data_IF_448563786399
#
_entry.id   IF_448563786399
#
_cell.length_a   1.000
_cell.length_b   1.000
_cell.length_c   1.000
_cell.angle_alpha   90.00
_cell.angle_beta   90.00
_cell.angle_gamma   90.00
#
_symmetry.space_group_name_H-M   'P 1'
#
loop_
_entity.id
_entity.type
_entity.pdbx_description
1 polymer ?
#
# COMPACT_ATOMS: atom_id res chain seq x y z
N UNK A 1 -28.73 -34.65 8.70
CA UNK A 1 -29.16 -33.58 7.71
C UNK A 1 -28.38 -32.90 6.82
N UNK A 2 -28.09 -34.03 5.83
CA UNK A 2 -26.83 -33.14 4.65
C UNK A 2 -28.29 -32.16 3.57
N UNK A 3 -27.70 -30.66 4.25
CA UNK A 3 -28.68 -30.19 2.86
C UNK A 3 -27.75 -30.05 1.25
N UNK A 4 -28.70 -30.37 0.79
CA UNK A 4 -28.29 -30.72 -0.85
C UNK A 4 -28.41 -29.09 -1.20
N UNK A 5 -26.61 -29.44 -1.75
CA UNK A 5 -26.27 -28.63 -2.64
C UNK A 5 -27.23 -29.09 -4.09
N UNK A 6 -28.14 -27.99 -4.66
CA UNK A 6 -28.46 -28.32 -5.82
C UNK A 6 -27.52 -27.49 -6.77
N UNK A 7 -26.74 -28.41 -7.46
CA UNK A 7 -25.96 -28.04 -8.63
C UNK A 7 -26.63 -27.24 -9.47
N UNK A 8 -27.07 -25.92 -9.05
CA UNK A 8 -27.21 -25.08 -10.43
C UNK A 8 -26.63 -24.98 -11.34
N UNK A 9 -26.53 -25.65 -12.32
CA UNK A 9 -25.59 -25.63 -13.63
C UNK A 9 -26.41 -24.69 -14.07
N UNK A 10 -25.57 -23.36 -14.35
CA UNK A 10 -25.81 -21.75 -15.07
C UNK A 10 -23.84 -21.54 -14.17
N UNK A 11 -23.61 -22.13 -15.43
CA UNK A 11 -22.20 -20.97 -16.26
C UNK A 11 -23.23 -20.00 -16.13
N UNK A 12 -23.15 -18.66 -15.97
CA UNK A 12 -23.49 -17.57 -16.58
C UNK A 12 -22.92 -17.18 -17.21
N UNK A 13 -23.36 -17.30 -18.88
CA UNK A 13 -22.86 -16.81 -19.70
C UNK A 13 -22.70 -15.03 -19.79
N UNK A 14 -22.18 -14.57 -18.84
CA UNK A 14 -21.85 -13.33 -19.12
C UNK A 14 -20.82 -12.69 -19.48
N UNK A 15 -20.81 -11.45 -20.44
CA UNK A 15 -19.55 -10.87 -20.96
C UNK A 15 -19.09 -10.14 -19.47
N UNK A 16 -18.68 -10.52 -18.44
CA UNK A 16 -17.72 -9.53 -17.57
C UNK A 16 -17.18 -8.78 -17.58
N UNK A 17 -17.86 -7.22 -17.56
CA UNK A 17 -16.50 -6.37 -17.68
C UNK A 17 -15.32 -6.52 -17.07
N UNK A 18 -14.15 -5.80 -16.89
CA UNK A 18 -12.78 -6.12 -16.43
C UNK A 18 -13.27 -5.54 -14.85
N UNK A 19 -12.96 -6.24 -13.57
CA UNK A 19 -13.97 -6.12 -12.43
C UNK A 19 -12.75 -4.70 -12.25
N UNK A 20 -13.44 -3.79 -11.58
CA UNK A 20 -12.74 -2.73 -10.96
C UNK A 20 -11.18 -2.61 -10.04
N UNK A 21 -11.52 -3.32 -9.40
CA UNK A 21 -10.12 -3.83 -8.39
C UNK A 21 -8.98 -3.96 -9.58
N UNK A 22 -9.45 -4.55 -10.70
CA UNK A 22 -8.13 -5.14 -11.36
C UNK A 22 -7.87 -3.44 -12.48
N UNK A 23 -8.52 -3.07 -12.61
CA UNK A 23 -8.47 -1.64 -13.63
C UNK A 23 -7.66 -0.70 -12.28
N UNK A 24 -7.97 -0.52 -10.99
CA UNK A 24 -7.54 0.35 -9.86
C UNK A 24 -5.84 -0.27 -9.84
N UNK A 25 -5.74 -1.57 -9.70
CA UNK A 25 -4.56 -1.61 -9.43
C UNK A 25 -3.79 -1.76 -10.80
N UNK A 26 -4.27 -2.18 -12.02
CA UNK A 26 -3.00 -2.15 -13.15
C UNK A 26 -2.92 -0.94 -13.48
N UNK A 27 -3.76 -0.36 -12.94
CA UNK A 27 -3.38 1.55 -13.70
C UNK A 27 -2.66 2.42 -12.80
N UNK A 28 -2.65 1.87 -11.41
CA UNK A 28 -1.61 2.34 -10.40
C UNK A 28 0.00 1.90 -10.63
N UNK A 29 -0.43 0.49 -11.39
CA UNK A 29 1.48 -0.24 -11.44
C UNK A 29 1.43 0.65 -12.56
N UNK A 30 0.59 0.69 -13.51
CA UNK A 30 0.89 1.57 -15.04
C UNK A 30 1.73 2.71 -14.89
N UNK A 31 0.90 3.74 -14.04
CA UNK A 31 1.50 5.18 -14.02
C UNK A 31 2.60 5.27 -12.87
N UNK A 32 2.59 4.02 -12.27
CA UNK A 32 4.16 3.99 -11.37
C UNK A 32 5.42 3.59 -12.25
N UNK A 33 5.33 2.82 -13.16
CA UNK A 33 6.19 2.64 -14.53
C UNK A 33 6.04 3.76 -15.13
N UNK A 34 5.64 4.10 -15.70
CA UNK A 34 5.09 5.61 -16.48
C UNK A 34 6.07 6.78 -16.23
N UNK A 35 5.89 7.00 -14.80
CA UNK A 35 6.40 8.58 -14.25
C UNK A 35 8.02 7.72 -13.72
N UNK A 36 8.09 6.43 -13.86
CA UNK A 36 9.80 6.06 -13.54
C UNK A 36 9.83 5.98 -11.97
N UNK A 37 8.54 5.41 -11.30
CA UNK A 37 8.92 5.63 -9.51
C UNK A 37 9.91 4.40 -9.20
N UNK A 38 10.85 4.67 -8.44
CA UNK A 38 12.17 3.45 -8.41
C UNK A 38 11.84 2.90 -6.96
N UNK A 39 10.44 3.78 -6.19
CA UNK A 39 10.31 3.53 -4.45
C UNK A 39 9.28 2.40 -4.53
N UNK A 40 8.64 2.08 -5.81
CA UNK A 40 7.43 1.13 -6.01
C UNK A 40 7.36 0.23 -7.06
N UNK A 41 6.93 -0.85 -7.02
CA UNK A 41 7.29 -1.83 -8.32
C UNK A 41 6.70 -1.45 -9.36
N UNK A 42 6.86 -0.68 -10.36
CA UNK A 42 6.30 -0.63 -11.47
C UNK A 42 5.40 -2.36 -12.23
N UNK A 43 4.75 -2.01 -13.26
CA UNK A 43 4.25 -3.45 -14.00
C UNK A 43 4.66 -3.84 -15.01
N UNK A 44 5.46 -4.63 -15.25
CA UNK A 44 6.37 -5.61 -16.29
C UNK A 44 5.55 -5.70 -17.36
N UNK A 45 4.64 -6.90 -16.87
CA UNK A 45 3.39 -7.22 -17.62
C UNK A 45 2.31 -7.61 -17.23
N UNK A 46 1.09 -7.55 -18.39
CA UNK A 46 -0.40 -8.06 -18.21
C UNK A 46 -0.57 -8.99 -18.42
N UNK A 47 -1.59 -9.68 -18.31
CA UNK A 47 -1.92 -10.75 -18.88
C UNK A 47 -3.59 -10.99 -18.99
N UNK A 48 -4.73 -10.79 -19.55
CA UNK A 48 -5.63 -11.69 -19.45
C UNK A 48 -6.01 -12.75 -19.72
N UNK A 49 -6.35 -14.10 -19.36
CA UNK A 49 -7.30 -14.96 -19.70
C UNK A 49 -8.72 -15.53 -19.48
N UNK A 50 -8.94 -16.86 -20.28
CA UNK A 50 -10.20 -17.02 -19.90
C UNK A 50 -10.12 -18.49 -19.25
N UNK A 51 -10.72 -19.05 -17.94
CA UNK A 51 -10.40 -19.93 -16.92
C UNK A 51 -11.28 -21.10 -18.17
N UNK A 52 -10.46 -22.28 -17.94
CA UNK A 52 -10.43 -23.52 -18.38
C UNK A 52 -10.73 -24.72 -17.48
N UNK A 53 -11.55 -25.68 -18.26
CA UNK A 53 -11.88 -26.82 -17.34
C UNK A 53 -10.52 -27.92 -17.09
N UNK A 54 -9.41 -27.16 -17.92
CA UNK A 54 -8.35 -28.54 -17.80
C UNK A 54 -6.99 -27.28 -17.33
N UNK A 55 -7.77 -26.23 -16.31
CA UNK A 55 -6.81 -25.70 -15.45
C UNK A 55 -7.03 -25.85 -14.19
N UNK A 56 -5.34 -26.61 -13.56
CA UNK A 56 -5.89 -27.07 -12.10
C UNK A 56 -6.13 -26.58 -11.14
N UNK A 57 -6.58 -25.36 -11.45
CA UNK A 57 -7.06 -24.24 -10.43
C UNK A 57 -8.16 -23.50 -10.88
N UNK A 58 -8.83 -24.13 -12.05
CA UNK A 58 -10.18 -23.56 -12.28
C UNK A 58 -11.34 -23.45 -11.14
N UNK A 59 -10.96 -21.95 -10.64
CA UNK A 59 -12.43 -21.87 -9.46
C UNK A 59 -13.66 -21.87 -10.24
N UNK A 60 -13.72 -21.45 -11.61
CA UNK A 60 -14.92 -20.78 -12.05
C UNK A 60 -14.52 -21.00 -14.13
N UNK A 61 -14.59 -21.78 -14.53
CA UNK A 61 -14.66 -22.23 -15.96
C UNK A 61 -15.38 -21.27 -17.00
N UNK A 62 -15.23 -21.03 -17.55
CA UNK A 62 -15.60 -19.52 -18.39
C UNK A 62 -15.48 -18.30 -18.01
N UNK A 63 -14.92 -18.01 -16.61
CA UNK A 63 -14.56 -16.67 -15.91
C UNK A 63 -13.04 -15.89 -15.91
N UNK A 64 -13.04 -15.08 -16.29
CA UNK A 64 -11.57 -14.23 -16.60
C UNK A 64 -10.47 -14.62 -15.44
N UNK A 65 -9.48 -14.94 -15.64
CA UNK A 65 -8.28 -14.87 -14.47
C UNK A 65 -7.30 -13.52 -15.18
N UNK A 66 -6.61 -12.70 -14.47
CA UNK A 66 -5.83 -11.64 -14.17
C UNK A 66 -4.28 -11.80 -13.82
N UNK A 67 -3.33 -11.62 -14.37
CA UNK A 67 -1.96 -11.60 -14.02
C UNK A 67 -1.73 -10.04 -14.36
N UNK A 68 -0.78 -9.70 -13.22
CA UNK A 68 0.16 -8.72 -13.67
C UNK A 68 1.12 -9.08 -12.71
N UNK A 69 2.46 -8.43 -13.34
CA UNK A 69 4.03 -9.23 -13.51
C UNK A 69 4.56 -7.98 -12.65
N UNK A 70 4.97 -7.96 -11.88
CA UNK A 70 6.21 -6.93 -10.98
C UNK A 70 7.05 -6.85 -10.58
N UNK A 71 7.93 -6.16 -10.44
CA UNK A 71 8.97 -6.43 -10.06
C UNK A 71 8.92 -6.39 -8.30
N UNK A 72 10.04 -7.75 -8.29
CA UNK A 72 10.46 -7.47 -6.44
C UNK A 72 11.18 -6.38 -6.18
N UNK A 73 11.38 -5.83 -5.51
CA UNK A 73 11.50 -4.91 -4.59
C UNK A 73 12.55 -5.37 -3.56
N UNK A 74 13.93 -5.02 -3.06
CA UNK A 74 14.51 -5.68 -2.34
C UNK A 74 13.94 -4.98 -0.69
N UNK A 75 14.47 -5.39 0.42
CA UNK A 75 14.64 -4.83 2.23
C UNK A 75 13.71 -5.78 2.49
N UNK A 76 13.49 -5.27 3.87
CA UNK A 76 12.56 -6.35 5.05
C UNK A 76 11.56 -5.67 5.18
N UNK A 77 10.26 -5.70 5.62
CA UNK A 77 9.70 -5.40 6.01
C UNK A 77 9.50 -4.71 6.99
N UNK A 78 9.14 -3.10 7.63
CA UNK A 78 8.99 -2.19 8.70
C UNK A 78 8.02 -2.75 9.89
N UNK A 79 6.99 -3.31 9.46
CA UNK A 79 5.75 -3.79 10.48
C UNK A 79 5.45 -4.92 10.26
N UNK A 80 5.19 -5.65 10.92
CA UNK A 80 4.14 -7.14 11.26
C UNK A 80 2.76 -6.93 11.02
N UNK A 81 1.73 -5.64 10.77
CA UNK A 81 0.87 -5.33 11.13
C UNK A 81 -0.27 -5.80 11.90
N UNK A 82 0.51 -6.10 12.58
CA UNK A 82 -0.32 -5.40 14.18
C UNK A 82 0.25 -4.29 14.89
N UNK A 83 -1.12 -4.02 15.80
CA UNK A 83 -0.65 -2.80 16.44
C UNK A 83 -0.63 -3.10 18.18
N UNK A 84 -0.06 -2.07 18.90
CA UNK A 84 0.41 -2.41 20.01
C UNK A 84 -0.34 -1.07 21.02
N UNK A 85 -0.05 -0.65 22.19
CA UNK A 85 -0.35 0.25 22.87
C UNK A 85 0.78 0.48 23.57
N UNK A 86 1.10 1.91 23.64
CA UNK A 86 2.13 2.30 24.84
C UNK A 86 1.58 2.63 26.02
N UNK A 87 2.25 2.06 27.62
CA UNK A 87 2.43 2.53 28.16
C UNK A 87 1.54 3.24 28.73
N UNK A 88 1.05 4.26 27.91
CA UNK A 88 0.48 5.70 27.96
C UNK A 88 -1.14 5.45 27.38
N UNK A 89 -1.18 4.19 26.55
CA UNK A 89 -2.19 3.80 26.00
C UNK A 89 -2.43 4.64 24.08
N UNK A 90 -1.50 5.14 23.74
CA UNK A 90 -0.94 5.91 22.67
C UNK A 90 -1.15 4.72 21.18
N UNK A 91 -1.64 3.98 20.11
CA UNK A 91 -1.29 3.49 19.18
C UNK A 91 0.11 3.45 18.60
N UNK A 92 0.93 2.39 18.61
CA UNK A 92 1.32 2.28 17.78
C UNK A 92 1.54 0.85 16.90
N UNK A 93 2.22 1.30 15.58
CA UNK A 93 2.26 -0.24 14.96
C UNK A 93 3.76 -1.10 15.19
N UNK A 94 3.57 -2.67 15.19
CA UNK A 94 4.83 -3.73 15.80
C UNK A 94 5.45 -4.09 14.70
N UNK A 95 6.64 -3.90 14.62
CA UNK A 95 7.40 -4.48 13.77
C UNK A 95 9.17 -4.01 14.49
N UNK A 96 9.84 -3.84 12.80
CA UNK A 96 11.48 -4.33 13.29
C UNK A 96 11.34 -2.24 13.50
N UNK A 97 10.57 -1.20 13.12
CA UNK A 97 10.63 0.01 13.05
C UNK A 97 11.35 0.54 14.36
N UNK A 98 10.36 0.10 15.15
CA UNK A 98 10.01 0.66 17.02
C UNK A 98 11.17 0.11 17.72
N UNK A 99 12.14 -1.30 16.62
CA UNK A 99 13.11 -1.87 17.64
C UNK A 99 14.36 -1.23 16.94
N UNK A 100 14.60 -0.80 15.90
CA UNK A 100 15.65 0.08 15.59
C UNK A 100 16.15 1.00 16.74
N UNK A 101 17.43 1.98 16.27
CA UNK A 101 17.81 2.94 16.88
C UNK A 101 17.71 4.09 16.89
N UNK A 102 17.26 5.32 17.65
CA UNK A 102 16.48 6.40 16.94
C UNK A 102 16.98 7.26 15.69
N UNK A 103 18.68 6.58 15.58
CA UNK A 103 19.57 7.34 14.29
C UNK A 103 18.82 6.58 13.52
N UNK A 104 18.44 5.24 13.41
CA UNK A 104 18.54 4.14 12.55
C UNK A 104 16.70 4.34 12.08
N UNK A 105 16.21 5.06 12.90
CA UNK A 105 14.74 5.34 12.49
C UNK A 105 14.65 6.98 11.59
N UNK A 106 15.28 7.53 12.17
CA UNK A 106 15.47 8.85 11.54
C UNK A 106 16.01 8.75 9.80
N UNK A 107 16.92 7.84 10.17
CA UNK A 107 17.17 7.76 8.54
C UNK A 107 16.29 7.17 7.40
N UNK A 108 15.54 6.33 8.29
CA UNK A 108 14.41 5.42 7.58
C UNK A 108 13.16 6.41 7.34
N UNK A 109 12.62 7.32 7.84
CA UNK A 109 12.32 8.78 7.81
C UNK A 109 12.44 9.71 6.97
N UNK A 110 13.90 9.80 6.55
CA UNK A 110 14.52 10.40 5.29
C UNK A 110 14.10 9.51 3.97
N UNK A 111 14.82 8.46 4.23
CA UNK A 111 14.79 7.67 2.93
C UNK A 111 13.30 7.59 2.65
N UNK A 112 12.66 7.37 3.71
CA UNK A 112 10.99 7.77 3.31
C UNK A 112 10.61 8.65 2.95
N UNK A 113 10.84 10.09 3.06
CA UNK A 113 10.51 10.80 2.22
C UNK A 113 10.51 11.09 0.71
N UNK A 114 11.90 10.42 0.38
CA UNK A 114 12.18 10.11 -0.84
C UNK A 114 11.19 9.43 -1.57
N UNK A 115 10.71 8.56 -1.16
CA UNK A 115 9.80 7.20 -1.44
C UNK A 115 8.11 7.83 -1.49
N UNK A 116 8.09 8.81 -0.72
CA UNK A 116 6.41 9.29 -1.19
C UNK A 116 6.61 10.62 -1.64
N UNK A 117 7.65 11.22 -1.75
CA UNK A 117 7.68 12.02 -2.74
C UNK A 117 7.39 11.71 -4.40
N UNK A 118 8.13 10.64 -4.79
CA UNK A 118 7.81 10.03 -5.96
C UNK A 118 6.59 9.58 -6.07
N UNK A 119 5.26 8.66 -4.85
CA UNK A 119 4.33 8.77 -5.23
C UNK A 119 3.66 9.56 -5.85
N UNK A 120 3.78 10.90 -4.98
CA UNK A 120 2.94 12.46 -5.27
C UNK A 120 3.27 12.59 -6.54
N UNK A 121 4.39 12.48 -7.12
CA UNK A 121 4.65 13.12 -9.02
C UNK A 121 3.99 11.74 -9.90
N UNK A 122 4.35 10.49 -9.36
CA UNK A 122 3.46 8.98 -9.99
C UNK A 122 1.96 9.42 -9.58
N UNK A 123 1.38 10.12 -9.45
CA UNK A 123 -0.23 10.22 -9.22
C UNK A 123 -0.91 8.48 -8.88
N UNK A 124 0.09 7.82 -8.05
CA UNK A 124 -0.47 6.12 -7.03
C UNK A 124 -0.08 6.68 -5.86
N UNK A 125 -0.97 6.09 -5.04
CA UNK A 125 -0.88 5.73 -3.87
C UNK A 125 -1.25 4.44 -3.28
N UNK A 126 -0.84 3.87 -1.97
CA UNK A 126 -1.34 2.66 -1.55
C UNK A 126 -2.23 2.51 -0.82
N UNK A 127 -3.39 1.61 -0.94
CA UNK A 127 -4.87 2.13 -0.08
C UNK A 127 -4.73 1.69 1.47
N UNK A 128 -3.83 0.96 2.05
CA UNK A 128 -3.26 0.58 3.35
C UNK A 128 -2.02 1.17 3.89
N UNK A 129 -1.94 2.24 3.95
CA UNK A 129 -0.93 2.90 4.71
C UNK A 129 -0.48 2.57 6.14
N UNK A 130 0.26 1.50 6.15
CA UNK A 130 1.23 1.22 7.67
C UNK A 130 2.67 0.69 7.07
N UNK A 131 3.34 0.32 8.66
CA UNK A 131 4.58 -0.19 8.19
C UNK A 131 4.79 -1.10 7.76
N UNK A 132 3.89 -2.31 7.25
CA UNK A 132 4.04 -3.74 6.70
C UNK A 132 3.92 -3.39 5.49
N UNK A 133 3.97 -1.90 4.69
CA UNK A 133 3.98 -1.90 3.50
C UNK A 133 5.25 -1.23 3.38
N UNK A 134 6.25 -0.51 3.89
CA UNK A 134 7.46 -0.50 4.30
C UNK A 134 8.33 -1.08 4.01
N UNK A 135 9.31 -0.98 3.05
CA UNK A 135 10.40 -2.20 3.10
C UNK A 135 12.07 -1.19 3.50
N UNK A 136 12.50 -1.43 4.58
CA UNK A 136 13.54 -0.92 4.58
C UNK A 136 14.92 -2.03 3.99
N UNK A 137 15.99 -1.20 3.06
CA UNK A 137 17.34 -1.93 2.47
C UNK A 137 18.11 -1.03 3.05
N UNK A 138 18.47 -1.96 4.09
CA UNK A 138 19.92 -1.38 5.04
C UNK A 138 21.12 -1.12 3.99
N UNK A 139 21.54 -1.73 2.79
CA UNK A 139 22.37 -2.26 2.25
C UNK A 139 22.28 -0.98 1.37
N UNK A 140 21.26 -0.27 0.37
CA UNK A 140 21.51 0.99 -0.31
C UNK A 140 20.66 1.60 0.40
N UNK A 141 20.65 2.02 1.52
CA UNK A 141 19.73 3.07 2.30
C UNK A 141 18.13 3.45 1.87
N UNK A 142 17.45 2.73 1.47
CA UNK A 142 16.29 2.82 0.53
C UNK A 142 15.03 2.38 0.99
N UNK A 143 14.34 3.09 1.39
CA UNK A 143 12.57 2.62 1.82
C UNK A 143 12.17 2.63 0.42
N UNK A 144 11.44 0.98 0.45
CA UNK A 144 10.36 0.62 -0.76
C UNK A 144 9.31 0.48 -0.28
N UNK A 145 8.33 0.94 -1.22
CA UNK A 145 6.68 1.20 -0.53
C UNK A 145 5.72 -0.20 -1.27
N UNK A 146 5.33 -1.07 -0.88
CA UNK A 146 4.47 -2.53 -1.57
C UNK A 146 3.36 -2.71 -0.86
N UNK A 147 2.40 -2.84 -1.78
CA UNK A 147 1.51 -3.69 -1.39
C UNK A 147 0.12 -3.19 -2.43
N UNK A 148 -1.13 -3.43 -2.20
CA UNK A 148 -2.34 -2.90 -3.38
C UNK A 148 -2.10 -1.69 -3.73
N UNK A 149 -2.23 -0.69 -4.80
CA UNK A 149 -2.03 0.41 -5.60
C UNK A 149 -3.28 0.99 -6.06
N UNK A 150 -3.82 2.44 -5.78
CA UNK A 150 -4.93 3.04 -6.18
C UNK A 150 -4.28 4.37 -6.97
N UNK A 151 -5.01 4.69 -7.80
CA UNK A 151 -4.90 6.05 -9.26
C UNK A 151 -5.33 6.83 -7.94
N UNK A 152 -4.42 8.27 -7.91
CA UNK A 152 -5.48 9.27 -7.21
C UNK A 152 -6.38 9.72 -7.94
N UNK A 153 -6.46 9.96 -9.18
CA UNK A 153 -7.80 9.83 -9.74
C UNK A 153 -8.28 8.94 -10.28
N UNK A 154 -9.17 8.51 -9.68
CA UNK A 154 -10.22 7.06 -10.24
C UNK A 154 -11.52 7.57 -11.44
N UNK A 155 -11.46 9.04 -11.61
CA UNK A 155 -12.77 9.36 -11.95
C UNK A 155 -12.95 8.91 -13.44
N UNK A 156 -12.32 9.11 -13.78
CA UNK A 156 -12.06 8.20 -15.04
C UNK A 156 -12.42 6.70 -14.94
N UNK A 157 -12.68 6.23 -13.84
CA UNK A 157 -13.05 4.49 -13.89
C UNK A 157 -14.33 4.36 -13.37
N UNK A 158 -15.02 5.81 -13.45
CA UNK A 158 -16.36 5.87 -13.29
C UNK A 158 -16.43 5.75 -11.16
N UNK A 159 -16.04 6.56 -10.69
CA UNK A 159 -15.60 6.76 -9.22
C UNK A 159 -15.31 8.10 -9.35
N UNK A 160 -16.09 8.53 -8.37
CA UNK A 160 -15.98 10.20 -8.12
C UNK A 160 -15.22 10.35 -6.94
N UNK A 161 -14.37 10.09 -6.82
CA UNK A 161 -12.75 10.01 -5.79
C UNK A 161 -11.49 10.92 -6.70
N UNK A 162 -11.35 11.68 -6.42
CA UNK A 162 -10.10 12.20 -6.75
C UNK A 162 -9.56 12.52 -5.56
N UNK A 163 -7.68 12.04 -5.06
CA UNK A 163 -7.54 12.23 -4.05
C UNK A 163 -6.15 13.15 -4.02
N UNK A 164 -5.69 14.02 -3.24
CA UNK A 164 -4.27 14.72 -2.95
C UNK A 164 -4.02 13.71 -2.01
N UNK A 165 -2.44 13.47 -1.60
CA UNK A 165 -1.95 12.78 -0.77
C UNK A 165 -1.23 13.84 0.06
N UNK A 166 -1.13 14.49 1.44
CA UNK A 166 -0.94 15.23 2.27
C UNK A 166 0.31 15.39 1.77
N UNK A 167 1.13 16.72 2.11
CA UNK A 167 2.78 17.00 2.13
C UNK A 167 3.35 16.12 3.20
N UNK A 168 4.54 15.99 2.63
CA UNK A 168 5.13 15.34 3.55
C UNK A 168 5.36 16.38 4.81
N UNK A 169 4.76 15.38 6.31
CA UNK A 169 5.00 15.97 7.32
C UNK A 169 4.30 15.00 8.49
N UNK A 170 4.36 15.44 10.23
CA UNK A 170 3.34 14.99 11.16
C UNK A 170 2.35 13.67 10.95
N UNK A 171 1.21 14.88 9.82
CA UNK A 171 0.03 13.37 9.63
C UNK A 171 0.68 12.67 8.74
N UNK A 172 1.45 12.49 7.64
CA UNK A 172 2.06 11.73 7.28
C UNK A 172 2.75 10.54 8.07
N UNK A 173 3.64 10.87 8.66
CA UNK A 173 4.50 10.32 9.20
C UNK A 173 3.78 9.22 10.49
N UNK A 174 2.27 9.91 11.05
CA UNK A 174 1.75 9.13 11.98
C UNK A 174 0.82 8.30 11.21
N UNK A 175 0.49 8.50 10.00
CA UNK A 175 -0.54 7.53 9.20
C UNK A 175 -0.15 6.55 8.88
N UNK A 176 1.59 6.67 8.36
CA UNK A 176 2.30 5.43 8.32
C UNK A 176 3.12 4.70 9.27
N UNK A 177 2.95 5.35 10.62
CA UNK A 177 3.22 4.41 11.52
C UNK A 177 4.70 4.98 12.12
N UNK A 178 5.24 5.49 11.18
CA UNK A 178 6.90 6.58 11.71
C UNK A 178 6.70 7.51 12.50
N UNK A 179 5.60 7.78 13.05
CA UNK A 179 5.92 8.92 14.15
C UNK A 179 3.93 8.31 15.22
N UNK A 180 4.26 8.52 16.33
CA UNK A 180 3.14 8.29 17.79
C UNK A 180 3.09 9.62 17.97
N UNK A 181 1.76 9.62 17.40
CA UNK A 181 1.02 11.48 17.98
C UNK A 181 0.66 11.49 19.32
N UNK A 182 1.06 12.88 20.16
CA UNK A 182 0.37 12.91 21.03
C UNK A 182 -0.94 12.27 21.73
N UNK A 183 -1.37 12.50 23.32
CA UNK A 183 -2.98 12.18 23.17
C UNK A 183 -3.98 13.76 22.93
N UNK A 184 -4.59 13.02 22.75
CA UNK A 184 -6.15 13.96 22.23
C UNK A 184 -5.87 14.76 21.05
N UNK A 185 -6.37 16.39 21.21
CA UNK A 185 -6.18 16.89 19.84
C UNK A 185 -4.89 16.69 19.22
N UNK A 186 -4.72 16.43 18.35
CA UNK A 186 -3.34 16.78 17.51
C UNK A 186 -3.25 17.79 16.42
N UNK A 187 -2.20 18.47 16.78
CA UNK A 187 -1.81 19.42 15.91
C UNK A 187 -0.35 19.19 15.20
N UNK A 188 -0.43 18.93 13.56
CA UNK A 188 -0.03 18.54 12.41
C UNK A 188 0.47 19.92 11.62
N UNK A 189 0.73 20.65 12.48
CA UNK A 189 1.17 22.49 11.57
C UNK A 189 2.41 22.60 12.28
N UNK A 190 3.05 21.71 12.83
CA UNK A 190 4.25 21.53 13.44
C UNK A 190 5.59 20.86 12.86
N UNK A 191 6.72 21.96 12.85
CA UNK A 191 7.62 21.25 12.34
C UNK A 191 7.94 19.90 12.79
N UNK A 192 8.86 18.85 11.95
CA UNK A 192 9.55 17.29 11.93
C UNK A 192 10.34 17.95 13.37
N UNK A 193 11.12 18.25 13.20
CA UNK A 193 11.96 18.55 14.39
C UNK A 193 11.40 19.09 15.70
N UNK A 194 10.57 19.77 16.09
CA UNK A 194 9.90 20.18 16.48
C UNK A 194 9.17 19.32 17.92
N UNK A 195 8.62 17.92 17.13
CA UNK A 195 7.30 17.39 16.98
C UNK A 195 7.98 16.70 18.55
N UNK A 196 9.20 16.39 18.99
CA UNK A 196 9.41 15.72 20.50
C UNK A 196 8.58 16.33 21.46
N UNK A 197 8.97 17.75 21.36
CA UNK A 197 8.46 19.07 22.41
C UNK A 197 7.46 18.91 22.22
N UNK A 198 6.51 18.49 21.47
CA UNK A 198 4.99 18.43 21.48
C UNK A 198 4.51 16.93 21.59
N UNK A 199 5.21 16.35 22.40
CA UNK A 199 5.44 15.18 23.08
C UNK A 199 4.47 14.02 22.04
N UNK A 200 4.68 13.99 20.65
CA UNK A 200 5.07 12.90 19.91
C UNK A 200 6.44 12.26 20.16
N UNK A 201 5.99 10.83 19.79
CA UNK A 201 7.10 9.62 19.73
C UNK A 201 7.89 9.62 18.74
N UNK A 202 9.48 9.63 18.14
CA UNK A 202 9.91 9.37 17.09
C UNK A 202 10.96 8.61 17.43
#
# INVERSE_FOLDING_TARGET
MEIPCEDTECAAEGTYETPLCVRVEFTAHYLLTLNGCRYSPGAIQYKEETQTSGDRHAFMPGGKIYYLVIGKLPGVPLGNGLISYTEDGRISFEGLFWNLSREERDQIRLAFQDAYSEHIRSKATIAIKTLKRLFWDKVSGKVYIQGPFEPLELTNMGIPRSGQLDPYGPKVLEIWGLAIAPKGKVDYDIPIDCLEQFGWIL
#
